data_IF_750552364903
#
_entry.id   IF_750552364903
#
_cell.length_a   1.000
_cell.length_b   1.000
_cell.length_c   1.000
_cell.angle_alpha   90.00
_cell.angle_beta   90.00
_cell.angle_gamma   90.00
#
_symmetry.space_group_name_H-M   'P 1'
#
loop_
_entity.id
_entity.type
_entity.pdbx_description
1 polymer ?
#
# COMPACT_ATOMS: atom_id res chain seq x y z
N UNK A 1 6.43 -9.70 -17.81
CA UNK A 1 7.09 -9.59 -16.16
C UNK A 1 7.87 -8.87 -16.21
N UNK A 2 7.93 -8.09 -15.16
CA UNK A 2 9.07 -7.61 -15.02
C UNK A 2 10.33 -8.16 -15.13
N UNK A 3 11.82 -7.67 -15.85
CA UNK A 3 13.02 -8.67 -15.31
C UNK A 3 13.76 -7.30 -15.02
N UNK A 4 14.46 -7.35 -13.99
CA UNK A 4 14.61 -8.53 -13.14
C UNK A 4 13.73 -9.55 -12.31
N UNK A 5 13.84 -11.04 -12.38
CA UNK A 5 12.86 -11.78 -11.55
C UNK A 5 13.72 -12.62 -9.96
N UNK A 6 13.10 -12.33 -8.97
CA UNK A 6 13.26 -12.68 -7.71
C UNK A 6 13.37 -14.49 -7.71
N UNK A 7 13.90 -15.30 -7.06
CA UNK A 7 13.83 -16.81 -7.58
C UNK A 7 14.02 -17.38 -5.90
N UNK A 8 14.34 -16.31 -4.65
CA UNK A 8 15.22 -16.85 -3.52
C UNK A 8 14.18 -15.48 -2.43
N UNK A 9 13.80 -15.84 -1.23
CA UNK A 9 13.50 -14.23 -0.43
C UNK A 9 13.61 -15.36 1.15
N UNK A 10 14.37 -14.78 1.71
CA UNK A 10 14.63 -15.24 2.93
C UNK A 10 15.03 -14.59 4.48
N UNK A 11 14.89 -14.82 5.54
CA UNK A 11 16.10 -14.43 6.98
C UNK A 11 17.26 -15.17 7.03
N UNK A 12 18.06 -14.76 7.08
CA UNK A 12 19.19 -15.22 7.44
C UNK A 12 19.72 -14.29 9.18
N UNK A 13 19.44 -15.00 10.30
CA UNK A 13 19.54 -13.80 11.23
C UNK A 13 18.60 -12.50 10.81
N UNK A 14 19.74 -11.17 11.06
CA UNK A 14 18.88 -9.68 10.68
C UNK A 14 19.32 -10.05 9.19
N UNK A 15 19.97 -10.83 8.14
CA UNK A 15 19.86 -10.35 6.77
C UNK A 15 18.38 -10.76 6.30
N UNK A 16 18.34 -10.13 5.25
CA UNK A 16 17.46 -10.30 3.98
C UNK A 16 17.97 -11.06 2.61
N UNK A 17 17.87 -11.85 2.61
CA UNK A 17 18.57 -12.68 1.30
C UNK A 17 17.70 -12.69 0.51
N UNK A 18 18.30 -12.26 -0.36
CA UNK A 18 17.94 -12.28 -2.26
C UNK A 18 18.48 -12.88 -2.98
N UNK A 19 17.64 -13.94 -3.77
CA UNK A 19 18.16 -14.28 -4.91
C UNK A 19 17.30 -14.10 -6.14
N UNK A 20 18.22 -13.87 -7.20
CA UNK A 20 17.48 -13.84 -8.85
C UNK A 20 17.98 -13.84 -9.72
N UNK A 21 17.18 -14.05 -10.58
CA UNK A 21 17.84 -13.75 -12.18
C UNK A 21 17.57 -13.14 -13.47
N UNK A 22 17.90 -12.77 -14.46
CA UNK A 22 17.67 -11.91 -15.43
C UNK A 22 18.17 -12.02 -16.82
N UNK A 23 17.53 -12.01 -18.06
CA UNK A 23 18.14 -12.45 -19.12
C UNK A 23 18.77 -10.65 -19.16
N UNK A 24 19.84 -10.23 -19.42
CA UNK A 24 20.78 -9.04 -19.93
C UNK A 24 20.78 -9.06 -21.61
N UNK A 25 20.41 -7.45 -22.17
CA UNK A 25 20.63 -7.24 -23.64
C UNK A 25 21.53 -6.96 -23.84
N UNK A 26 23.11 -7.00 -22.87
CA UNK A 26 24.27 -6.43 -23.24
C UNK A 26 25.15 -7.18 -21.96
N UNK A 27 26.77 -7.11 -22.86
CA UNK A 27 27.08 -7.53 -21.16
C UNK A 27 27.05 -6.39 -19.86
N UNK A 28 27.06 -7.07 -18.98
CA UNK A 28 26.77 -6.51 -17.58
C UNK A 28 28.01 -6.54 -16.40
N UNK A 29 28.94 -5.23 -16.23
CA UNK A 29 30.02 -5.10 -15.84
C UNK A 29 29.59 -5.54 -14.48
N UNK A 30 28.60 -4.44 -14.09
CA UNK A 30 28.51 -4.22 -12.52
C UNK A 30 27.03 -4.26 -12.52
N UNK A 31 26.57 -4.74 -10.65
CA UNK A 31 25.19 -5.11 -10.18
C UNK A 31 25.19 -4.60 -8.97
N UNK A 32 24.17 -3.55 -8.35
CA UNK A 32 23.63 -3.51 -7.31
C UNK A 32 22.30 -3.66 -7.03
N UNK A 33 21.93 -4.00 -5.89
CA UNK A 33 20.71 -3.19 -5.25
C UNK A 33 20.62 -2.57 -4.87
N UNK A 34 20.07 -1.10 -5.16
CA UNK A 34 19.38 0.09 -4.74
C UNK A 34 17.69 -0.20 -3.78
N UNK A 35 18.27 0.36 -2.87
CA UNK A 35 16.96 0.81 -2.04
C UNK A 35 17.04 2.13 -2.03
N UNK A 36 15.71 2.12 -2.44
CA UNK A 36 15.57 3.99 -2.50
C UNK A 36 14.44 4.15 -1.69
N UNK A 37 14.23 5.00 -0.70
CA UNK A 37 13.30 5.39 0.51
C UNK A 37 11.78 5.90 -0.24
N UNK A 38 10.82 5.73 -0.25
CA UNK A 38 9.83 5.51 -0.89
C UNK A 38 9.23 7.03 -0.72
N UNK A 39 9.19 8.20 -2.22
CA UNK A 39 9.40 9.70 -2.04
C UNK A 39 10.32 10.01 -2.57
N UNK A 40 11.07 11.05 -2.26
CA UNK A 40 12.31 11.65 -2.30
C UNK A 40 13.17 11.69 -1.29
N UNK A 41 14.01 10.29 -0.72
CA UNK A 41 14.53 9.96 0.12
C UNK A 41 16.32 9.63 -0.02
N UNK A 42 16.62 8.96 1.36
CA UNK A 42 17.68 8.34 0.89
C UNK A 42 17.67 7.56 0.23
N UNK A 43 19.18 7.08 -0.50
CA UNK A 43 19.66 5.55 -1.75
C UNK A 43 20.30 5.00 -0.45
N UNK A 44 20.08 3.74 -0.75
CA UNK A 44 21.62 2.41 -0.29
C UNK A 44 21.73 1.54 -1.28
N UNK A 45 23.07 1.88 -1.27
CA UNK A 45 23.63 0.50 -2.64
C UNK A 45 23.97 -0.18 -1.58
N UNK A 46 23.37 -1.63 -2.15
CA UNK A 46 23.96 -2.97 -1.48
C UNK A 46 24.77 -3.79 -2.31
N UNK A 47 26.17 -4.11 -2.30
CA UNK A 47 26.89 -5.09 -3.24
C UNK A 47 25.63 -6.65 -3.69
N UNK A 48 25.91 -6.69 -4.88
CA UNK A 48 25.83 -7.86 -5.60
C UNK A 48 26.76 -9.15 -5.47
N UNK A 49 26.49 -9.94 -5.73
CA UNK A 49 27.34 -11.27 -6.15
C UNK A 49 26.96 -11.88 -7.29
N UNK A 50 27.26 -12.00 -8.85
CA UNK A 50 26.47 -12.16 -9.44
C UNK A 50 27.47 -12.99 -10.81
N UNK A 51 26.62 -14.12 -11.26
CA UNK A 51 27.53 -15.09 -11.98
C UNK A 51 26.81 -15.25 -13.30
N UNK A 52 27.35 -15.24 -13.82
CA UNK A 52 26.38 -15.87 -16.09
C UNK A 52 26.54 -16.29 -16.26
N UNK A 53 25.45 -17.78 -16.29
CA UNK A 53 25.39 -19.07 -16.98
C UNK A 53 24.80 -19.29 -18.17
N UNK A 54 25.04 -19.41 -19.13
CA UNK A 54 24.35 -19.46 -20.74
C UNK A 54 23.26 -18.55 -20.86
N UNK A 55 23.86 -17.30 -20.46
CA UNK A 55 23.42 -16.04 -20.89
C UNK A 55 22.35 -15.42 -20.33
N UNK A 56 21.96 -16.14 -19.23
CA UNK A 56 21.61 -15.58 -17.99
C UNK A 56 22.69 -14.85 -16.86
N UNK A 57 21.98 -14.24 -16.26
CA UNK A 57 22.58 -13.51 -14.96
C UNK A 57 22.06 -13.79 -13.84
N UNK A 58 22.71 -14.57 -12.91
CA UNK A 58 22.04 -15.12 -11.43
C UNK A 58 22.70 -14.48 -10.42
N UNK A 59 22.41 -13.54 -9.36
CA UNK A 59 22.63 -12.71 -8.65
C UNK A 59 21.95 -13.17 -7.41
N UNK A 60 22.71 -13.04 -6.38
CA UNK A 60 22.66 -12.81 -4.69
C UNK A 60 23.08 -11.40 -3.53
N UNK A 61 22.07 -11.44 -3.33
CA UNK A 61 22.68 -10.07 -1.91
C UNK A 61 22.21 -10.47 -0.78
N UNK A 62 22.67 -9.79 0.18
CA UNK A 62 21.96 -9.87 1.52
C UNK A 62 22.01 -8.07 2.15
N UNK A 63 20.98 -8.18 2.04
CA UNK A 63 20.50 -6.47 3.17
C UNK A 63 20.42 -7.35 4.27
N UNK A 64 21.58 -6.60 5.47
CA UNK A 64 21.38 -6.74 6.81
C UNK A 64 20.80 -5.08 7.18
N UNK A 65 19.46 -5.43 7.50
CA UNK A 65 18.29 -4.60 7.87
C UNK A 65 19.30 -4.04 9.60
N UNK A 66 19.67 -4.53 9.90
CA UNK A 66 20.31 -4.35 11.59
C UNK A 66 21.89 -3.59 11.43
N UNK A 67 22.99 -3.71 10.21
CA UNK A 67 24.30 -3.56 9.82
C UNK A 67 24.17 -2.57 8.46
N UNK A 68 23.27 -2.11 7.56
CA UNK A 68 23.51 -1.47 6.60
C UNK A 68 24.98 -0.67 6.59
N UNK A 69 25.67 -0.25 5.46
CA UNK A 69 26.50 0.21 4.79
C UNK A 69 27.09 1.39 5.72
N UNK A 70 28.15 1.65 6.41
CA UNK A 70 28.11 2.22 8.00
C UNK A 70 27.69 2.01 9.36
N UNK A 71 26.96 0.73 9.35
CA UNK A 71 26.87 0.26 10.91
C UNK A 71 25.92 0.73 11.65
N UNK A 72 24.43 1.06 11.00
CA UNK A 72 23.71 1.56 11.16
C UNK A 72 22.38 0.80 10.71
N UNK A 73 21.18 0.95 11.56
CA UNK A 73 20.08 0.34 11.38
C UNK A 73 19.38 1.10 10.14
N UNK A 74 18.87 -0.02 9.01
CA UNK A 74 18.03 0.49 8.07
C UNK A 74 17.15 1.46 8.68
N UNK A 75 16.83 2.95 8.25
CA UNK A 75 15.57 4.15 9.04
C UNK A 75 13.80 3.44 8.86
N UNK A 76 13.57 3.78 9.49
CA UNK A 76 11.96 3.24 10.12
C UNK A 76 11.17 3.53 8.82
N UNK A 77 11.02 3.33 7.98
CA UNK A 77 10.62 3.98 6.91
C UNK A 77 10.12 2.83 5.23
N UNK A 78 9.92 3.35 4.44
CA UNK A 78 9.08 1.95 3.18
C UNK A 78 10.48 2.67 2.20
N UNK A 79 10.69 1.43 1.84
CA UNK A 79 11.85 1.20 1.50
C UNK A 79 11.51 0.42 -0.06
N UNK A 80 11.72 0.75 -1.26
CA UNK A 80 11.75 0.24 -2.88
C UNK A 80 12.90 -0.36 -3.08
N UNK A 81 12.85 -1.65 -3.32
CA UNK A 81 14.42 -2.52 -3.29
C UNK A 81 14.05 -2.49 -5.19
N UNK A 82 15.31 -2.41 -5.95
CA UNK A 82 15.67 -2.53 -7.22
C UNK A 82 17.01 -2.39 -7.68
N UNK A 83 16.84 -3.18 -9.13
CA UNK A 83 18.35 -3.58 -9.01
C UNK A 83 18.43 -2.72 -9.98
N UNK A 84 20.45 -2.17 -9.82
CA UNK A 84 21.09 -1.01 -10.46
C UNK A 84 21.59 -2.01 -11.84
N UNK A 85 21.85 -2.04 -13.16
CA UNK A 85 22.45 -2.71 -13.69
C UNK A 85 23.43 -1.47 -14.95
N UNK A 86 24.62 -1.73 -14.44
CA UNK A 86 25.85 -1.39 -15.21
C UNK A 86 25.96 -0.15 -13.61
N UNK A 87 27.23 0.59 -14.89
CA UNK A 87 28.54 1.81 -13.89
C UNK A 87 27.59 3.10 -14.17
N UNK A 88 27.72 3.83 -12.90
CA UNK A 88 27.34 5.59 -13.09
C UNK A 88 27.94 5.99 -14.21
N UNK A 89 27.37 6.93 -15.09
CA UNK A 89 25.78 7.29 -15.27
C UNK A 89 24.65 6.22 -15.94
N UNK A 90 25.34 5.67 -16.54
CA UNK A 90 24.36 5.09 -17.56
C UNK A 90 23.83 3.73 -16.95
N UNK A 91 23.71 3.54 -15.67
CA UNK A 91 22.60 2.65 -15.04
C UNK A 91 21.22 2.35 -15.28
N UNK A 92 21.14 1.38 -15.87
CA UNK A 92 19.37 1.24 -15.71
C UNK A 92 18.95 0.37 -13.93
N UNK A 93 17.70 1.01 -13.28
CA UNK A 93 17.37 0.98 -12.63
C UNK A 93 16.12 0.29 -12.64
N UNK A 94 15.92 -0.68 -12.17
CA UNK A 94 14.66 -2.14 -12.93
C UNK A 94 14.19 -2.68 -11.39
N UNK A 95 12.77 -2.50 -11.62
CA UNK A 95 11.87 -2.86 -10.58
C UNK A 95 11.94 -4.69 -10.34
N UNK A 96 12.51 -5.45 -9.31
CA UNK A 96 12.16 -6.63 -9.02
C UNK A 96 10.98 -7.29 -8.53
N UNK A 97 10.32 -8.20 -9.37
CA UNK A 97 9.25 -9.35 -9.49
C UNK A 97 9.43 -10.42 -9.00
N UNK A 98 9.07 -11.43 -9.17
CA UNK A 98 9.38 -12.66 -8.76
C UNK A 98 9.16 -13.54 -9.64
N UNK A 99 10.14 -14.60 -9.64
CA UNK A 99 9.22 -16.55 -10.80
C UNK A 99 7.91 -16.47 -10.33
N UNK A 100 7.18 -16.98 -11.34
CA UNK A 100 6.25 -18.09 -10.46
C UNK A 100 6.21 -19.17 -10.27
N UNK A 101 5.39 -19.31 -8.73
CA UNK A 101 5.68 -20.38 -7.48
C UNK A 101 6.80 -19.97 -6.81
N UNK A 102 7.22 -18.70 -6.83
CA UNK A 102 8.07 -18.49 -5.49
C UNK A 102 7.05 -17.70 -4.33
N UNK A 103 7.14 -18.45 -2.92
CA UNK A 103 6.08 -17.70 -1.77
C UNK A 103 6.51 -16.48 -1.97
N UNK A 104 5.49 -15.77 -2.18
CA UNK A 104 5.57 -14.03 -2.36
C UNK A 104 4.76 -13.27 -0.99
N UNK A 105 4.62 -14.41 -0.18
CA UNK A 105 3.98 -13.89 1.34
C UNK A 105 5.39 -12.95 2.01
N UNK A 106 4.49 -11.79 2.79
CA UNK A 106 5.06 -11.18 3.62
C UNK A 106 5.92 -11.85 4.45
N UNK A 107 7.41 -11.30 4.34
CA UNK A 107 8.77 -12.18 5.14
C UNK A 107 8.61 -11.12 6.22
N UNK A 108 7.92 -11.54 7.29
CA UNK A 108 8.06 -10.33 9.02
C UNK A 108 9.77 -11.09 9.31
N UNK A 109 9.90 -10.38 10.11
CA UNK A 109 11.12 -10.27 10.53
C UNK A 109 10.84 -9.34 12.02
N UNK A 110 10.92 -9.22 13.55
CA UNK A 110 11.74 -8.73 14.19
C UNK A 110 13.12 -8.53 14.79
N UNK A 111 13.16 -7.40 15.06
CA UNK A 111 14.81 -6.62 15.19
C UNK A 111 14.83 -6.51 16.66
N UNK A 112 16.37 -6.67 17.07
CA UNK A 112 16.37 -6.80 18.27
C UNK A 112 16.07 -5.51 19.51
N UNK A 113 15.85 -4.75 18.68
CA UNK A 113 15.35 -3.33 18.87
C UNK A 113 13.44 -3.22 19.19
N UNK A 114 12.88 -4.35 18.89
CA UNK A 114 11.90 -4.56 18.64
C UNK A 114 11.39 -4.02 17.81
N UNK A 115 11.89 -3.16 16.67
CA UNK A 115 11.07 -2.65 15.31
C UNK A 115 11.24 -4.00 14.16
N UNK A 116 9.59 -3.71 13.53
CA UNK A 116 9.14 -4.90 12.98
C UNK A 116 9.90 -4.68 11.83
N UNK A 117 10.54 -5.63 10.69
CA UNK A 117 10.60 -5.68 9.45
C UNK A 117 9.81 -6.18 8.34
N UNK A 118 9.35 -5.74 7.40
CA UNK A 118 8.46 -6.71 6.54
C UNK A 118 8.65 -6.64 4.78
N UNK A 119 9.38 -7.80 4.34
CA UNK A 119 10.05 -7.52 3.25
C UNK A 119 8.52 -8.33 2.34
N UNK A 120 8.05 -7.68 1.13
CA UNK A 120 6.81 -8.11 0.30
C UNK A 120 6.82 -7.53 -0.87
N UNK A 121 6.38 -8.05 -1.91
CA UNK A 121 5.74 -7.25 -3.25
C UNK A 121 4.45 -6.38 -2.76
N UNK A 122 4.74 -5.21 -3.13
CA UNK A 122 3.99 -4.07 -3.87
C UNK A 122 2.57 -4.46 -4.63
N UNK A 123 1.35 -3.93 -4.06
CA UNK A 123 0.47 -3.85 -5.42
C UNK A 123 0.62 -3.59 -6.34
N UNK A 124 2.05 -2.26 -7.12
CA UNK A 124 2.45 -2.53 -7.62
C UNK A 124 3.57 -3.65 -8.89
N UNK A 125 3.53 -4.74 -7.84
CA UNK A 125 4.35 -6.08 -8.32
C UNK A 125 5.58 -5.79 -7.84
N UNK A 126 5.82 -4.31 -7.30
CA UNK A 126 7.91 -4.34 -7.17
C UNK A 126 7.79 -4.85 -5.53
N UNK A 127 9.04 -4.66 -5.46
CA UNK A 127 9.82 -5.55 -4.10
C UNK A 127 9.97 -4.24 -3.24
N UNK A 128 9.11 -4.69 -2.02
CA UNK A 128 9.49 -3.33 -0.63
C UNK A 128 9.93 -3.89 0.53
N UNK A 129 10.59 -3.17 1.25
CA UNK A 129 11.16 -3.46 2.76
C UNK A 129 10.33 -2.00 3.52
N UNK A 130 9.59 -2.47 4.56
CA UNK A 130 9.18 -1.92 5.65
C UNK A 130 9.53 -1.81 7.32
N UNK A 131 10.25 -0.52 7.51
CA UNK A 131 10.84 -1.25 8.69
C UNK A 131 9.87 -0.21 9.48
N UNK A 132 8.97 -0.51 10.61
CA UNK A 132 8.52 -0.44 11.90
C UNK A 132 6.86 -0.17 11.53
N UNK A 133 6.48 -0.38 10.27
CA UNK A 133 5.18 -0.77 10.17
C UNK A 133 3.90 0.02 10.61
N UNK A 134 4.82 1.51 10.08
CA UNK A 134 3.91 2.75 10.13
C UNK A 134 2.92 2.79 8.90
N UNK A 135 1.61 3.37 9.14
CA UNK A 135 0.79 3.85 7.42
C UNK A 135 1.58 4.86 6.73
N UNK A 136 1.68 4.32 5.49
CA UNK A 136 1.96 4.73 4.54
C UNK A 136 1.14 5.32 3.18
N UNK A 137 0.97 6.49 2.97
CA UNK A 137 0.44 7.34 1.86
C UNK A 137 1.08 6.34 0.36
N UNK A 138 -0.21 5.77 -0.02
CA UNK A 138 -0.10 4.91 -0.85
C UNK A 138 -0.98 4.97 -2.43
N UNK A 139 -0.99 6.78 -2.38
CA UNK A 139 -1.64 7.91 -3.32
C UNK A 139 -3.11 7.62 -3.36
N UNK A 140 -3.55 7.83 -4.47
CA UNK A 140 -4.55 8.66 -4.48
C UNK A 140 -5.80 7.17 -6.00
N UNK A 141 -6.94 6.51 -5.27
CA UNK A 141 -7.56 5.74 -6.10
C UNK A 141 -9.26 6.37 -5.80
N UNK A 142 -9.85 6.13 -7.48
CA UNK A 142 -11.06 6.57 -7.95
C UNK A 142 -12.52 6.01 -7.11
N UNK A 143 -12.65 6.25 -6.22
CA UNK A 143 -14.53 5.02 -5.84
C UNK A 143 -15.25 5.05 -7.08
N UNK A 144 -15.74 3.60 -7.28
CA UNK A 144 -16.65 3.48 -7.99
C UNK A 144 -17.94 4.20 -8.57
N UNK A 145 -18.50 3.96 -7.15
CA UNK A 145 -19.70 4.99 -6.80
C UNK A 145 -19.57 5.29 -5.10
N UNK A 146 -20.55 5.99 -5.09
CA UNK A 146 -21.52 6.59 -3.74
C UNK A 146 -22.61 6.94 -4.02
N UNK A 147 -23.71 5.91 -3.19
CA UNK A 147 -24.94 5.54 -3.08
C UNK A 147 -25.80 5.82 -1.45
N UNK A 148 -27.19 6.34 -2.10
CA UNK A 148 -27.72 6.16 -0.31
C UNK A 148 -28.12 5.19 -0.09
N UNK A 149 -28.32 4.37 0.82
CA UNK A 149 -29.15 3.41 1.43
C UNK A 149 -30.33 3.62 2.66
N UNK A 150 -31.42 3.72 1.73
CA UNK A 150 -32.69 4.42 2.47
C UNK A 150 -33.19 3.43 3.67
N UNK A 151 -32.93 2.63 3.55
CA UNK A 151 -33.16 1.36 4.76
C UNK A 151 -32.51 1.58 6.04
N UNK A 152 -31.09 1.43 6.02
CA UNK A 152 -30.29 1.49 7.02
C UNK A 152 -29.60 3.08 7.17
N UNK A 153 -30.62 4.25 6.37
CA UNK A 153 -29.66 5.09 6.42
C UNK A 153 -28.07 5.23 6.27
N UNK A 154 -27.79 4.76 5.82
CA UNK A 154 -25.86 4.65 6.07
C UNK A 154 -25.76 5.25 4.27
N UNK A 155 -24.90 5.88 4.19
CA UNK A 155 -23.95 5.93 2.74
C UNK A 155 -22.93 5.05 2.10
N UNK A 156 -23.25 4.19 1.47
CA UNK A 156 -22.57 2.94 0.43
C UNK A 156 -21.60 3.61 -0.17
N UNK A 157 -20.11 3.62 -0.17
CA UNK A 157 -19.17 3.55 -0.85
C UNK A 157 -18.42 2.51 -1.06
N UNK A 158 -18.06 2.35 -2.86
CA UNK A 158 -17.99 1.22 -3.21
C UNK A 158 -16.66 1.90 -4.20
N UNK A 159 -15.46 0.63 -4.43
CA UNK A 159 -14.42 0.93 -5.57
C UNK A 159 -13.90 -0.09 -5.71
N UNK A 160 -13.04 -0.15 -6.31
CA UNK A 160 -11.87 -1.19 -6.64
C UNK A 160 -10.65 -0.79 -6.50
N UNK A 161 -9.73 -1.34 -6.55
CA UNK A 161 -8.09 -1.37 -6.35
C UNK A 161 -7.46 -2.28 -6.94
N UNK A 162 -6.38 -2.06 -8.42
CA UNK A 162 -6.15 -2.91 -9.16
C UNK A 162 -4.91 -2.90 -8.38
N UNK A 163 -5.09 -4.73 -8.39
CA UNK A 163 -3.96 -5.74 -7.80
C UNK A 163 -3.46 -6.42 -9.29
N UNK A 164 -2.20 -6.72 -8.96
CA UNK A 164 -1.40 -7.57 -9.83
C UNK A 164 -1.69 -9.13 -9.73
N UNK A 165 -1.10 -9.17 -8.66
CA UNK A 165 -1.71 -10.74 -7.72
C UNK A 165 -1.95 -10.15 -5.84
N UNK A 166 -2.56 -10.97 -5.15
CA UNK A 166 -2.81 -11.00 -3.77
C UNK A 166 -2.71 -12.30 -3.68
N UNK A 167 -1.44 -12.39 -2.91
CA UNK A 167 -0.89 -14.00 -2.06
C UNK A 167 -1.13 -13.31 -0.45
N UNK A 168 -1.50 -12.55 0.20
CA UNK A 168 -2.15 -12.42 1.22
C UNK A 168 -3.45 -12.08 1.47
N UNK A 169 -4.02 -12.64 2.92
CA UNK A 169 -4.79 -11.49 3.62
C UNK A 169 -4.57 -10.40 3.94
N UNK A 170 -5.55 -9.42 3.21
CA UNK A 170 -6.00 -8.14 3.19
C UNK A 170 -7.06 -7.76 4.08
N UNK A 171 -7.12 -6.74 5.02
CA UNK A 171 -8.51 -5.74 5.72
C UNK A 171 -8.22 -4.77 5.03
N UNK A 172 -9.49 -4.35 4.79
CA UNK A 172 -10.34 -2.85 4.55
C UNK A 172 -10.65 -1.85 5.80
N UNK A 173 -9.61 -0.57 5.82
CA UNK A 173 -11.05 0.24 6.60
C UNK A 173 -11.22 1.08 5.97
N UNK A 174 -12.18 1.87 5.55
CA UNK A 174 -12.53 3.37 5.01
C UNK A 174 -12.65 4.04 6.22
N UNK A 175 -11.61 5.05 5.98
CA UNK A 175 -10.68 6.04 7.27
C UNK A 175 -11.65 8.01 6.96
N UNK A 176 -12.59 7.81 7.73
CA UNK A 176 -12.92 9.15 7.48
C UNK A 176 -12.28 10.44 8.26
N UNK A 177 -11.88 11.30 8.18
CA UNK A 177 -10.87 12.28 8.75
C UNK A 177 -11.45 13.97 8.69
N UNK A 178 -11.17 14.52 9.79
CA UNK A 178 -12.19 15.78 9.84
C UNK A 178 -11.49 16.67 10.17
N UNK A 179 -10.47 17.49 9.23
CA UNK A 179 -9.82 18.29 9.01
C UNK A 179 -10.25 19.82 9.68
N UNK A 180 -9.94 20.65 10.57
CA UNK A 180 -8.57 20.65 11.20
C UNK A 180 -8.47 19.86 12.28
N UNK A 181 -9.58 19.76 12.66
CA UNK A 181 -10.13 18.57 14.30
C UNK A 181 -9.00 17.07 14.70
N UNK A 182 -8.45 16.49 13.81
CA UNK A 182 -7.50 16.02 13.95
C UNK A 182 -8.44 14.27 14.06
N UNK A 183 -10.02 14.32 14.26
CA UNK A 183 -11.20 13.73 14.34
C UNK A 183 -10.91 12.93 13.54
N UNK A 184 -10.95 11.07 13.73
CA UNK A 184 -11.24 9.92 12.92
C UNK A 184 -12.53 9.16 13.17
N UNK A 185 -12.98 9.04 11.97
CA UNK A 185 -14.41 7.89 12.37
C UNK A 185 -13.72 7.00 10.91
N UNK A 186 -13.94 5.32 11.50
CA UNK A 186 -13.53 3.97 10.93
C UNK A 186 -14.65 3.31 10.45
N UNK A 187 -14.38 3.09 8.93
CA UNK A 187 -15.63 1.86 8.94
C UNK A 187 -15.09 0.30 8.82
N UNK A 188 -15.34 -0.30 9.30
CA UNK A 188 -14.26 -1.76 8.45
C UNK A 188 -15.51 -1.44 6.54
N UNK A 189 -14.48 -2.19 5.87
CA UNK A 189 -14.98 -2.50 4.28
C UNK A 189 -14.81 -3.73 4.16
N UNK A 190 -16.14 -4.07 3.51
CA UNK A 190 -16.15 -5.64 2.86
C UNK A 190 -15.20 -5.85 1.79
N UNK A 191 -14.31 -6.66 1.47
CA UNK A 191 -13.80 -6.72 0.29
C UNK A 191 -14.04 -8.21 -0.42
N UNK A 192 -14.25 -8.22 -1.92
CA UNK A 192 -14.44 -8.97 -2.06
C UNK A 192 -13.31 -9.34 -3.39
N UNK A 193 -12.71 -10.38 -4.15
CA UNK A 193 -11.28 -10.79 -4.48
C UNK A 193 -12.08 -11.28 -6.17
N UNK A 194 -11.25 -10.31 -6.96
CA UNK A 194 -11.63 -11.00 -8.13
C UNK A 194 -10.60 -10.64 -8.98
N UNK A 195 -10.10 -11.28 -10.31
CA UNK A 195 -9.22 -11.41 -11.27
C UNK A 195 -8.44 -10.51 -11.59
N UNK A 196 -7.71 -9.65 -10.92
CA UNK A 196 -6.65 -8.74 -10.90
C UNK A 196 -7.03 -7.17 -10.15
N UNK A 197 -8.17 -7.63 -9.35
CA UNK A 197 -8.52 -6.65 -8.50
C UNK A 197 -9.21 -7.04 -7.48
N UNK A 198 -9.13 -5.46 -6.30
CA UNK A 198 -9.76 -6.30 -5.07
C UNK A 198 -11.02 -5.02 -4.91
N UNK A 199 -12.29 -5.48 -4.93
CA UNK A 199 -13.25 -4.77 -4.44
C UNK A 199 -13.70 -4.33 -3.21
N UNK A 200 -13.83 -2.95 -2.82
CA UNK A 200 -14.22 -2.70 -1.78
C UNK A 200 -15.53 -1.99 -1.79
N UNK A 201 -16.77 -2.32 -0.63
CA UNK A 201 -17.52 -1.97 -0.19
C UNK A 201 -17.69 -1.45 1.22
N UNK A 202 -18.28 -0.39 1.73
CA UNK A 202 -18.09 -0.03 3.25
C UNK A 202 -19.19 1.46 3.13
N UNK A 203 -20.11 0.60 4.55
CA UNK A 203 -21.54 1.13 4.78
C UNK A 203 -21.09 2.35 5.80
N UNK A 204 -21.06 3.79 5.95
CA UNK A 204 -21.44 4.71 6.75
C UNK A 204 -22.30 4.99 7.39
N UNK A 205 -22.41 4.97 8.44
CA UNK A 205 -23.35 4.74 9.38
C UNK A 205 -24.01 6.47 9.39
N UNK A 206 -25.15 7.09 9.34
CA UNK A 206 -25.37 8.34 9.50
C UNK A 206 -26.21 9.12 10.50
N UNK A 207 -27.14 8.09 10.48
CA UNK A 207 -28.71 8.26 11.63
C UNK A 207 -28.75 7.27 12.53
N UNK A 208 -28.35 6.19 11.71
CA UNK A 208 -28.50 4.68 13.56
C UNK A 208 -27.32 4.00 13.21
N UNK A 209 -26.82 3.41 14.08
CA UNK A 209 -26.15 2.12 14.19
C UNK A 209 -26.68 2.08 15.23
N UNK A 210 -27.45 0.31 15.32
CA UNK A 210 -27.82 -0.20 16.79
C UNK A 210 -26.55 -0.70 17.32
N UNK A 211 -25.32 -0.52 17.04
CA UNK A 211 -24.11 -1.29 17.90
C UNK A 211 -22.63 -0.03 17.79
N UNK A 212 -23.04 1.13 16.95
CA UNK A 212 -22.22 1.88 16.69
C UNK A 212 -22.61 3.41 16.66
N UNK A 213 -21.81 4.59 17.12
CA UNK A 213 -21.82 5.59 17.14
C UNK A 213 -21.93 6.60 15.21
N UNK A 214 -23.23 6.98 15.07
CA UNK A 214 -23.33 7.67 13.81
C UNK A 214 -22.29 8.94 13.59
N UNK A 215 -22.16 8.76 11.66
CA UNK A 215 -21.10 9.87 11.46
C UNK A 215 -21.36 11.13 12.29
N UNK A 216 -20.34 12.09 12.97
CA UNK A 216 -20.68 13.02 13.22
C UNK A 216 -20.88 14.28 12.90
N UNK A 217 -21.76 14.94 12.79
CA UNK A 217 -21.61 16.70 12.12
C UNK A 217 -20.59 16.86 11.59
N UNK A 218 -20.05 17.59 10.41
CA UNK A 218 -19.07 17.60 9.79
C UNK A 218 -18.47 17.51 8.30
N UNK A 219 -17.75 18.00 8.25
CA UNK A 219 -16.73 17.97 6.21
C UNK A 219 -16.11 16.50 6.88
N UNK A 220 -15.63 15.40 6.16
CA UNK A 220 -14.68 14.33 5.95
C UNK A 220 -14.21 13.95 4.99
N UNK A 221 -13.11 14.34 4.89
CA UNK A 221 -12.37 13.04 3.81
C UNK A 221 -11.92 11.83 4.06
N UNK A 222 -12.44 11.37 3.26
CA UNK A 222 -12.26 10.03 2.79
C UNK A 222 -10.72 9.37 2.33
N UNK A 223 -10.59 8.33 3.27
CA UNK A 223 -9.00 7.73 2.73
C UNK A 223 -9.40 5.76 2.56
N UNK A 224 -8.86 4.90 2.32
CA UNK A 224 -8.89 3.77 2.24
C UNK A 224 -7.96 2.96 2.94
N UNK A 225 -7.87 2.48 3.78
CA UNK A 225 -6.87 1.90 4.39
C UNK A 225 -6.73 0.41 4.23
N UNK A 226 -5.75 -0.28 3.65
CA UNK A 226 -5.33 -1.89 3.40
C UNK A 226 -4.48 -2.06 4.41
N UNK A 227 -4.80 -2.96 5.33
CA UNK A 227 -4.07 -3.40 6.36
C UNK A 227 -3.38 -5.31 5.91
N UNK A 228 -2.41 -5.03 5.60
CA UNK A 228 -1.66 -6.54 5.31
C UNK A 228 -0.64 -6.89 6.21
N UNK A 229 -0.21 -7.91 6.61
CA UNK A 229 0.90 -8.26 7.49
C UNK A 229 1.35 -7.40 8.59
N UNK A 230 0.23 -6.31 9.38
CA UNK A 230 0.41 -5.90 10.19
C UNK A 230 0.94 -4.23 9.65
N UNK A 231 0.84 -4.35 8.46
CA UNK A 231 1.41 -2.92 7.24
C UNK A 231 -0.21 -1.88 6.91
N UNK A 232 -0.20 -0.99 6.71
CA UNK A 232 -1.08 -0.26 6.28
C UNK A 232 -1.29 0.61 5.37
N UNK A 233 -1.33 0.33 4.60
CA UNK A 233 -1.33 1.33 2.97
C UNK A 233 -2.58 1.83 3.03
N UNK A 234 -2.61 3.43 3.08
CA UNK A 234 -3.89 4.37 3.01
C UNK A 234 -3.88 5.49 1.77
N UNK A 235 -4.71 4.84 0.71
CA UNK A 235 -4.92 5.44 -0.50
C UNK A 235 -5.80 6.76 -0.15
N UNK A 236 -5.63 7.73 -0.64
CA UNK A 236 -6.73 9.17 -0.50
C UNK A 236 -8.25 8.63 -1.37
N UNK A 237 -9.15 8.76 -1.15
CA UNK A 237 -10.45 8.37 -2.40
C UNK A 237 -10.41 9.67 -3.65
N UNK A 238 -10.57 9.61 -4.68
CA UNK A 238 -10.98 10.32 -5.30
C UNK A 238 -12.76 10.52 -5.19
N UNK A 239 -13.36 11.42 -5.55
CA UNK A 239 -15.01 11.39 -5.77
C UNK A 239 -15.59 10.46 -7.44
N UNK A 240 -16.51 9.34 -7.20
CA UNK A 240 -17.05 9.34 -8.53
C UNK A 240 -17.68 10.13 -9.31
N UNK A 241 -18.38 10.23 -9.89
CA UNK A 241 -19.26 11.30 -10.54
C UNK A 241 -20.59 11.49 -9.90
N UNK A 242 -21.23 10.61 -9.45
CA UNK A 242 -22.64 10.81 -9.32
C UNK A 242 -22.56 10.95 -7.35
N UNK A 243 -22.47 12.10 -6.95
CA UNK A 243 -22.85 12.49 -5.23
C UNK A 243 -24.15 12.15 -4.89
N UNK A 244 -23.76 11.61 -3.89
CA UNK A 244 -25.07 11.65 -2.39
C UNK A 244 -25.12 13.06 -2.73
N UNK A 245 -26.63 12.86 -2.44
CA UNK A 245 -27.50 14.75 -1.45
C UNK A 245 -28.87 14.41 -1.41
N UNK A 246 -28.92 14.35 0.22
CA UNK A 246 -30.47 13.65 0.80
C UNK A 246 -30.37 14.26 2.03
N UNK A 247 -31.92 14.42 2.51
CA UNK A 247 -32.37 15.15 3.93
C UNK A 247 -32.67 13.78 4.71
N UNK A 248 -31.64 14.08 5.65
CA UNK A 248 -32.36 12.29 6.75
C UNK A 248 -32.32 13.36 7.92
N UNK A 249 -33.52 12.90 8.35
CA UNK A 249 -34.00 13.00 9.93
C UNK A 249 -33.31 12.22 11.08
N UNK A 250 -32.46 13.59 11.43
CA UNK A 250 -31.70 13.11 13.08
C UNK A 250 -32.14 14.15 14.08
N UNK A 251 -32.31 13.38 15.80
CA UNK A 251 -32.41 13.96 16.59
C UNK A 251 -33.46 14.79 16.38
N UNK A 252 -34.43 14.63 15.95
CA UNK A 252 -35.80 15.89 15.94
C UNK A 252 -35.82 17.03 14.65
N UNK A 253 -34.25 16.84 13.86
CA UNK A 253 -34.22 17.87 12.53
C UNK A 253 -33.68 17.15 11.64
N UNK A 254 -34.19 17.66 10.20
CA UNK A 254 -33.74 17.24 9.20
C UNK A 254 -32.23 18.40 8.93
N UNK A 255 -31.30 16.79 8.54
CA UNK A 255 -29.95 17.08 8.33
C UNK A 255 -29.57 16.64 6.54
N UNK A 256 -28.76 17.48 5.84
CA UNK A 256 -28.49 17.65 5.02
C UNK A 256 -27.49 16.89 4.64
N UNK A 257 -27.22 15.44 3.72
CA UNK A 257 -26.37 15.04 4.00
C UNK A 257 -25.39 14.51 2.19
N UNK A 258 -24.60 15.13 2.06
CA UNK A 258 -24.20 15.32 0.81
C UNK A 258 -22.46 14.61 0.83
N UNK A 259 -22.10 13.49 -0.52
CA UNK A 259 -20.82 13.83 -0.89
C UNK A 259 -20.12 14.62 -1.92
N UNK A 260 -19.21 14.96 -2.52
CA UNK A 260 -18.55 15.22 -3.92
C UNK A 260 -18.80 14.40 -4.37
N UNK A 261 -18.47 15.27 -5.18
CA UNK A 261 -18.08 14.46 -7.03
C UNK A 261 -16.87 14.80 -7.59
N UNK A 262 -16.75 14.27 -8.91
CA UNK A 262 -15.42 14.27 -9.69
C UNK A 262 -15.12 15.42 -10.26
N UNK A 263 -13.89 16.16 -10.16
CA UNK A 263 -12.72 14.83 -9.73
C UNK A 263 -12.07 15.29 -8.25
N UNK A 264 -12.85 15.90 -7.73
CA UNK A 264 -12.65 16.40 -6.30
C UNK A 264 -12.00 15.13 -5.40
N UNK A 265 -11.17 15.30 -4.43
CA UNK A 265 -11.43 14.09 -3.74
C UNK A 265 -12.93 13.89 -2.94
N UNK A 266 -13.01 12.33 -2.39
CA UNK A 266 -14.15 12.21 -2.06
C UNK A 266 -14.28 13.11 -0.81
N UNK A 267 -15.39 13.43 -0.47
CA UNK A 267 -15.55 14.12 1.18
C UNK A 267 -17.06 13.60 1.39
N UNK A 268 -17.36 13.42 2.96
CA UNK A 268 -18.65 13.38 2.93
C UNK A 268 -19.42 14.30 4.35
N UNK A 269 -19.90 15.27 3.82
CA UNK A 269 -20.77 16.47 4.63
C UNK A 269 -22.08 15.60 5.32
N UNK A 270 -22.30 16.07 6.88
CA UNK A 270 -23.10 15.60 7.48
C UNK A 270 -23.53 17.22 8.22
N UNK A 271 -24.69 17.28 7.88
CA UNK A 271 -25.49 19.14 8.48
C UNK A 271 -24.47 19.94 8.25
N UNK A 272 -24.31 20.85 6.99
CA UNK A 272 -24.03 22.26 7.43
C UNK A 272 -24.43 22.84 8.44
N UNK A 273 -23.49 23.94 9.00
CA UNK A 273 -23.11 24.80 10.12
C UNK A 273 -24.39 25.91 9.23
#
# INVERSE_FOLDING_TARGET
MPDPLLTEIGWAGSALRLAGRFTPGVPVPEIELLLHEHGDGEQLRVPVTADTRDGVVIFEAEVDVASIVGGRHLPGRLWDVNLAIGAPPSHSVVPLGHVPGLDASPQRRFLPDSATVTAYFGTDGGFKIDVGGRSHSAGSVRADGTSWNERRAEIIVTGHVDLREISMPISGTLLLSQPPSDRRFEVIAMLEEHPGRLCYTAAVPVTRAFIDDPLPRGIWEVSLCLGFSGMHREMRLLAPDEPVDVQVWRRLRHVRVTSSAAPDPLTITVGHA
#
